data_IF_394135686644
#
_entry.id   IF_394135686644
#
_cell.length_a   1.000
_cell.length_b   1.000
_cell.length_c   1.000
_cell.angle_alpha   90.00
_cell.angle_beta   90.00
_cell.angle_gamma   90.00
#
_symmetry.space_group_name_H-M   'P 1'
#
loop_
_entity.id
_entity.type
_entity.pdbx_description
1 polymer ?
#
# COMPACT_ATOMS: atom_id res chain seq x y z
N UNK A 1 -50.65 18.53 50.51
CA UNK A 1 -49.69 18.28 50.95
C UNK A 1 -49.85 17.44 49.46
N UNK A 2 -49.07 17.76 48.62
CA UNK A 2 -48.90 17.17 47.17
C UNK A 2 -46.71 16.84 46.93
N UNK A 3 -47.03 15.48 47.34
CA UNK A 3 -45.69 15.73 47.26
C UNK A 3 -44.96 15.39 45.46
N UNK A 4 -43.63 16.13 45.25
CA UNK A 4 -43.26 15.97 43.92
C UNK A 4 -42.21 15.02 44.03
N UNK A 5 -42.80 13.68 43.04
CA UNK A 5 -41.49 13.17 42.78
C UNK A 5 -40.40 13.12 41.69
N UNK A 6 -39.21 13.95 41.84
CA UNK A 6 -38.66 14.46 41.25
C UNK A 6 -37.63 12.86 40.02
N UNK A 7 -37.98 12.89 38.89
CA UNK A 7 -37.37 11.52 38.08
C UNK A 7 -36.09 12.18 37.78
N UNK A 8 -34.81 11.65 38.18
CA UNK A 8 -33.53 12.26 37.61
C UNK A 8 -33.21 10.83 36.77
N UNK A 9 -33.14 11.66 35.67
CA UNK A 9 -32.75 11.16 34.50
C UNK A 9 -31.60 10.59 34.52
N UNK A 10 -30.97 9.63 34.86
CA UNK A 10 -29.78 9.32 34.46
C UNK A 10 -29.14 8.73 32.96
N UNK A 11 -29.08 9.76 32.43
CA UNK A 11 -28.04 9.74 30.91
C UNK A 11 -26.93 8.84 31.17
N UNK A 12 -27.00 7.66 31.14
CA UNK A 12 -26.22 6.73 30.26
C UNK A 12 -25.17 7.12 29.46
N UNK A 13 -24.26 7.66 29.80
CA UNK A 13 -22.67 7.80 29.19
C UNK A 13 -22.45 6.45 28.89
N UNK A 14 -23.07 6.16 27.33
CA UNK A 14 -22.73 5.34 26.55
C UNK A 14 -20.89 5.51 26.51
N UNK A 15 -20.47 3.96 26.78
CA UNK A 15 -18.76 3.73 27.17
C UNK A 15 -19.26 3.33 26.13
N UNK A 16 -18.56 4.10 24.42
CA UNK A 16 -18.06 3.93 23.32
C UNK A 16 -16.91 2.85 23.43
N UNK A 17 -17.18 1.54 24.01
CA UNK A 17 -15.81 0.79 23.68
C UNK A 17 -16.10 0.52 22.36
N UNK A 18 -14.50 0.50 21.70
CA UNK A 18 -14.29 -0.07 20.46
C UNK A 18 -14.95 -1.76 19.98
N UNK A 19 -15.44 -1.90 19.06
CA UNK A 19 -16.19 -2.88 18.82
C UNK A 19 -15.04 -4.09 18.15
N UNK A 20 -14.13 -3.68 17.91
CA UNK A 20 -13.01 -4.54 17.29
C UNK A 20 -11.56 -3.69 17.67
N UNK A 21 -10.33 -4.54 18.24
CA UNK A 21 -8.86 -4.10 18.09
C UNK A 21 -8.52 -4.45 16.84
N UNK A 22 -7.55 -3.49 16.17
CA UNK A 22 -6.80 -4.46 15.09
C UNK A 22 -5.53 -3.82 15.07
N UNK A 23 -4.49 -4.61 14.80
CA UNK A 23 -3.21 -4.35 14.69
C UNK A 23 -2.87 -4.40 13.36
N UNK A 24 -2.49 -3.10 12.85
CA UNK A 24 -2.16 -2.93 11.61
C UNK A 24 -0.60 -3.01 11.64
N UNK A 25 0.22 -3.52 11.01
CA UNK A 25 1.38 -3.66 10.74
C UNK A 25 2.17 -3.10 9.32
N UNK A 26 3.49 -2.38 9.73
CA UNK A 26 3.91 -1.95 8.43
C UNK A 26 5.08 -1.56 8.38
N UNK A 27 6.11 -1.26 7.49
CA UNK A 27 7.63 -0.38 7.53
C UNK A 27 7.47 0.39 6.91
N UNK A 28 8.59 1.17 7.45
CA UNK A 28 9.06 2.72 6.91
C UNK A 28 10.24 2.82 6.20
N UNK A 29 9.93 1.65 4.92
CA UNK A 29 10.45 1.24 3.73
C UNK A 29 9.92 1.74 2.52
N UNK A 30 10.82 3.00 2.04
CA UNK A 30 10.09 4.18 0.65
C UNK A 30 8.58 4.67 1.05
N UNK A 31 7.97 4.84 1.91
CA UNK A 31 6.46 5.43 2.35
C UNK A 31 5.64 4.86 1.87
N UNK A 32 5.74 3.72 0.60
CA UNK A 32 4.28 3.32 0.65
C UNK A 32 3.63 2.58 1.35
N UNK A 33 4.00 1.48 2.27
CA UNK A 33 3.49 0.90 2.92
C UNK A 33 2.99 1.48 4.40
N UNK A 34 3.28 2.70 4.48
CA UNK A 34 2.59 3.58 5.84
C UNK A 34 1.30 4.28 5.04
N UNK A 35 1.74 5.04 4.03
CA UNK A 35 0.71 5.71 3.16
C UNK A 35 -0.62 4.76 3.02
N UNK A 36 -0.32 3.54 2.61
CA UNK A 36 -1.83 2.44 2.28
C UNK A 36 -1.88 2.10 3.58
N UNK A 37 -1.07 1.88 5.08
CA UNK A 37 -1.89 1.68 6.06
C UNK A 37 -2.76 3.32 6.89
N UNK A 38 -2.36 4.29 6.63
CA UNK A 38 -2.99 5.45 7.07
C UNK A 38 -4.43 5.37 5.97
N UNK A 39 -4.20 5.59 4.38
CA UNK A 39 -5.32 5.53 4.00
C UNK A 39 -6.66 4.24 4.35
N UNK A 40 -6.31 2.97 5.07
CA UNK A 40 -7.03 2.60 5.27
C UNK A 40 -7.46 2.70 6.63
N UNK A 41 -7.01 3.35 7.30
CA UNK A 41 -7.64 3.96 8.52
C UNK A 41 -8.56 5.38 8.38
N UNK A 42 -7.91 6.04 7.87
CA UNK A 42 -8.78 7.13 7.06
C UNK A 42 -10.31 6.65 6.58
N UNK A 43 -10.27 5.17 6.02
CA UNK A 43 -11.51 5.07 5.25
C UNK A 43 -12.30 4.24 6.41
N UNK A 44 -11.89 3.65 7.15
CA UNK A 44 -12.60 2.81 8.09
C UNK A 44 -13.34 3.83 9.39
N UNK A 45 -12.53 5.31 9.30
CA UNK A 45 -13.25 6.25 10.56
C UNK A 45 -14.46 6.94 9.09
N UNK A 46 -14.00 7.19 8.12
CA UNK A 46 -15.42 7.36 7.21
C UNK A 46 -16.17 6.58 7.09
N UNK A 47 -15.76 5.61 7.46
CA UNK A 47 -17.65 4.57 7.12
C UNK A 47 -17.64 4.37 8.86
N UNK A 48 -17.50 4.94 9.33
CA UNK A 48 -17.57 4.74 11.06
C UNK A 48 -17.56 3.17 11.87
N UNK A 49 -16.52 2.84 11.32
CA UNK A 49 -16.77 1.36 12.04
C UNK A 49 -16.14 1.87 13.27
N UNK A 50 -16.78 1.22 14.18
CA UNK A 50 -15.76 1.25 15.59
C UNK A 50 -14.87 0.55 16.00
N UNK A 51 -13.40 0.66 15.11
CA UNK A 51 -12.43 -0.46 15.50
C UNK A 51 -11.13 0.87 16.41
N UNK A 52 -11.00 -0.18 17.01
CA UNK A 52 -9.36 0.75 17.90
C UNK A 52 -8.47 0.49 16.66
N UNK A 53 -7.77 0.89 16.19
CA UNK A 53 -6.42 0.39 14.77
C UNK A 53 -4.92 0.87 15.72
N UNK A 54 -4.48 -0.12 16.06
CA UNK A 54 -3.07 0.34 16.63
C UNK A 54 -2.04 0.31 15.11
N UNK A 55 -1.76 1.05 14.84
CA UNK A 55 -0.63 1.55 13.52
C UNK A 55 0.91 0.98 14.41
N UNK A 56 1.36 0.02 13.60
CA UNK A 56 2.83 -0.79 14.35
C UNK A 56 3.77 -0.92 13.14
N UNK A 57 4.58 0.34 13.68
CA UNK A 57 6.01 -0.08 12.78
C UNK A 57 6.79 -1.48 13.42
N UNK A 58 6.80 -2.60 12.37
CA UNK A 58 6.94 -3.83 13.12
C UNK A 58 8.96 -3.47 13.68
N UNK A 59 9.53 -2.40 12.83
CA UNK A 59 11.17 -1.96 13.26
C UNK A 59 11.16 -1.73 14.67
N UNK A 60 9.89 -1.50 15.30
CA UNK A 60 10.26 -0.62 16.46
C UNK A 60 10.04 -2.05 17.96
N UNK A 61 9.16 -2.64 17.18
CA UNK A 61 8.63 -4.32 18.30
C UNK A 61 10.01 -5.09 17.97
N UNK A 62 10.68 -5.23 16.48
CA UNK A 62 11.97 -5.93 16.26
C UNK A 62 13.41 -5.51 17.14
N UNK A 63 13.34 -3.71 17.13
CA UNK A 63 14.52 -3.32 17.99
C UNK A 63 15.25 -3.82 18.53
N UNK A 64 14.69 -4.56 19.63
CA UNK A 64 15.80 -5.79 21.01
C UNK A 64 16.46 -6.93 20.31
N UNK A 65 15.99 -7.32 18.78
CA UNK A 65 16.43 -8.20 18.12
C UNK A 65 17.81 -7.55 16.57
N UNK A 66 18.21 -6.46 16.91
CA UNK A 66 19.12 -6.13 15.58
C UNK A 66 20.06 -6.62 16.03
N UNK A 67 20.31 -7.62 15.89
CA UNK A 67 21.46 -8.26 16.07
C UNK A 67 22.72 -7.51 14.91
N UNK A 68 21.94 -7.15 13.64
CA UNK A 68 22.27 -6.70 12.30
C UNK A 68 23.38 -5.21 13.21
N UNK A 69 22.28 -4.61 13.20
CA UNK A 69 22.66 -3.46 13.95
C UNK A 69 24.24 -3.62 14.86
N UNK A 70 24.05 -4.43 16.00
CA UNK A 70 25.07 -4.39 16.48
C UNK A 70 26.44 -4.97 16.13
N UNK A 71 26.32 -5.57 15.18
CA UNK A 71 26.95 -7.10 14.66
C UNK A 71 27.83 -5.34 12.98
N UNK A 72 27.17 -4.94 12.44
CA UNK A 72 27.23 -4.41 11.30
C UNK A 72 27.43 -2.65 11.82
N UNK A 73 26.66 -2.43 12.66
CA UNK A 73 26.31 -0.78 12.69
C UNK A 73 25.24 -0.28 11.40
N UNK A 74 24.80 -1.26 10.77
CA UNK A 74 24.01 -0.97 9.77
C UNK A 74 22.49 -1.39 9.67
N UNK A 75 21.68 -0.67 9.44
CA UNK A 75 19.91 -1.04 10.08
C UNK A 75 20.17 -1.45 8.81
N UNK A 76 18.96 -2.50 8.87
CA UNK A 76 18.32 -3.30 7.54
C UNK A 76 17.27 -2.18 6.87
N UNK A 77 16.94 -1.15 7.49
CA UNK A 77 16.17 -0.08 6.58
C UNK A 77 16.93 0.69 6.13
N UNK A 78 18.42 1.38 6.52
CA UNK A 78 19.72 1.87 5.90
C UNK A 78 19.70 1.55 5.22
N UNK A 79 19.93 -0.03 5.43
CA UNK A 79 20.57 -0.55 3.82
C UNK A 79 19.53 -0.74 2.30
N UNK A 80 18.08 -1.00 2.48
CA UNK A 80 17.03 -0.74 1.71
C UNK A 80 16.68 0.74 1.20
N UNK A 81 16.83 1.53 1.96
CA UNK A 81 16.46 2.84 1.75
C UNK A 81 17.52 3.66 1.37
N UNK A 82 18.86 3.18 1.45
CA UNK A 82 20.08 3.58 0.67
C UNK A 82 19.63 3.50 -0.71
N UNK A 83 19.59 1.64 -1.06
CA UNK A 83 19.40 1.51 -2.14
C UNK A 83 18.41 2.31 -3.34
N UNK A 84 16.99 2.06 -2.27
CA UNK A 84 16.11 3.15 -3.21
C UNK A 84 16.81 4.96 -3.41
N UNK A 85 17.67 4.91 -2.73
CA UNK A 85 18.07 6.43 -2.58
C UNK A 85 19.12 6.24 -3.93
N UNK A 86 20.09 5.45 -3.93
CA UNK A 86 21.46 5.40 -5.46
C UNK A 86 20.71 4.87 -6.54
N UNK A 87 19.46 4.50 -6.74
CA UNK A 87 18.65 3.78 -7.60
C UNK A 87 20.01 2.65 -8.43
N UNK A 88 21.17 2.26 -7.80
CA UNK A 88 21.48 0.90 -7.79
C UNK A 88 20.97 -0.52 -7.30
N UNK A 89 19.95 -0.44 -8.60
CA UNK A 89 19.38 -1.69 -7.95
C UNK A 89 19.68 -3.13 -9.07
N UNK A 90 21.30 -2.80 -9.42
CA UNK A 90 21.58 -4.35 -10.59
C UNK A 90 21.95 -5.14 -9.23
N UNK A 91 21.74 -6.21 -9.23
CA UNK A 91 22.15 -7.10 -8.20
C UNK A 91 21.47 -7.69 -6.82
N UNK A 92 20.38 -6.83 -7.02
CA UNK A 92 18.91 -7.09 -6.01
C UNK A 92 18.96 -8.80 -6.06
N UNK A 93 18.42 -9.25 -6.75
CA UNK A 93 18.32 -10.57 -6.52
C UNK A 93 19.16 -11.41 -5.71
N UNK A 94 20.03 -11.68 -5.72
CA UNK A 94 21.12 -12.53 -4.86
C UNK A 94 21.38 -11.42 -3.47
N UNK A 95 21.39 -10.28 -3.59
CA UNK A 95 20.82 -9.47 -2.20
C UNK A 95 19.53 -9.72 -1.54
N UNK A 96 19.09 -10.26 -2.45
CA UNK A 96 17.39 -10.18 -1.83
C UNK A 96 17.20 -11.50 -1.06
N UNK A 97 17.92 -12.46 -1.87
CA UNK A 97 18.45 -14.12 -0.99
C UNK A 97 18.96 -13.82 0.43
N UNK A 98 20.13 -12.97 0.19
CA UNK A 98 20.90 -13.09 1.53
C UNK A 98 19.81 -12.63 2.53
N UNK A 99 19.41 -11.47 1.93
CA UNK A 99 18.75 -10.94 3.28
C UNK A 99 17.57 -11.87 3.90
N UNK A 100 16.51 -12.41 2.65
CA UNK A 100 15.56 -13.51 3.04
C UNK A 100 16.34 -14.45 4.35
N UNK A 101 17.42 -15.05 3.97
CA UNK A 101 18.29 -15.83 4.86
C UNK A 101 18.67 -15.87 5.98
N UNK A 102 19.02 -14.14 5.59
CA UNK A 102 19.14 -13.35 7.47
C UNK A 102 18.45 -13.32 8.40
N UNK A 103 16.77 -12.84 7.62
CA UNK A 103 15.36 -12.59 8.36
C UNK A 103 15.11 -14.44 9.04
N UNK A 104 15.14 -15.09 8.21
CA UNK A 104 15.03 -16.81 8.35
C UNK A 104 15.91 -16.82 9.84
N UNK A 105 16.99 -16.61 10.03
CA UNK A 105 18.24 -16.97 10.95
C UNK A 105 17.66 -16.09 12.52
N UNK A 106 17.08 -14.82 11.95
CA UNK A 106 16.48 -13.92 13.07
C UNK A 106 15.34 -14.82 13.67
N UNK A 107 14.41 -15.12 12.65
CA UNK A 107 12.91 -15.79 12.85
C UNK A 107 12.52 -15.95 14.14
N UNK A 108 13.27 -16.94 14.75
CA UNK A 108 12.91 -17.42 16.44
C UNK A 108 12.77 -16.42 17.80
N UNK A 109 13.71 -15.45 17.20
CA UNK A 109 13.99 -14.58 18.54
C UNK A 109 12.71 -13.00 17.76
N UNK A 110 12.77 -12.97 16.40
CA UNK A 110 11.38 -12.56 16.25
C UNK A 110 9.99 -12.91 16.75
N UNK A 111 10.02 -14.27 16.66
CA UNK A 111 8.52 -14.81 16.71
C UNK A 111 8.35 -14.74 18.42
N UNK A 112 9.70 -14.61 19.59
CA UNK A 112 9.17 -14.41 20.53
C UNK A 112 8.73 -13.09 21.20
N UNK A 113 9.39 -11.73 20.14
CA UNK A 113 9.25 -10.73 20.58
C UNK A 113 7.68 -10.41 19.99
N UNK A 114 7.31 -10.72 18.52
CA UNK A 114 6.10 -10.41 18.30
C UNK A 114 5.29 -11.23 19.30
N UNK A 115 5.50 -12.61 19.75
CA UNK A 115 4.44 -13.15 20.54
C UNK A 115 4.07 -12.60 21.86
N UNK A 116 5.53 -11.57 22.86
CA UNK A 116 4.79 -10.76 23.85
C UNK A 116 4.49 -9.70 23.89
N UNK A 117 4.58 -9.08 22.20
CA UNK A 117 3.72 -7.94 21.89
C UNK A 117 1.90 -8.26 21.88
N UNK A 118 1.59 -9.66 21.41
CA UNK A 118 0.68 -10.15 21.64
C UNK A 118 -0.33 -10.72 22.49
N UNK A 119 0.50 -11.24 24.01
CA UNK A 119 -0.43 -11.31 24.60
C UNK A 119 -0.95 -10.03 25.38
N UNK A 120 -0.36 -8.93 25.33
CA UNK A 120 -0.27 -7.85 25.98
C UNK A 120 -1.32 -6.94 25.35
N UNK A 121 -1.31 -7.07 23.76
CA UNK A 121 -2.45 -6.11 22.97
C UNK A 121 -3.69 -6.83 23.04
N UNK A 122 -3.64 -8.51 22.53
CA UNK A 122 -4.76 -8.99 22.78
C UNK A 122 -5.84 -8.11 21.51
N UNK A 123 -5.53 -8.37 20.02
CA UNK A 123 -6.29 -7.82 18.79
C UNK A 123 -7.16 -8.92 18.72
N UNK A 124 -8.46 -8.89 17.88
CA UNK A 124 -8.95 -9.37 17.14
C UNK A 124 -8.73 -9.76 15.93
N UNK A 125 -7.95 -8.99 14.78
CA UNK A 125 -7.20 -9.02 13.14
C UNK A 125 -6.14 -8.41 13.59
N UNK A 126 -4.60 -9.20 12.73
CA UNK A 126 -4.06 -8.56 12.65
C UNK A 126 -4.19 -8.56 11.28
N UNK A 127 -3.61 -7.31 10.81
CA UNK A 127 -3.25 -6.80 9.73
C UNK A 127 -1.77 -6.82 8.87
N UNK A 128 -1.34 -7.43 8.21
CA UNK A 128 0.01 -7.17 7.42
C UNK A 128 -0.09 -6.23 6.76
N UNK A 129 1.12 -5.39 5.68
CA UNK A 129 1.30 -4.72 5.17
C UNK A 129 2.42 -4.83 4.92
N UNK A 130 3.40 -5.84 5.13
CA UNK A 130 4.63 -5.78 4.32
C UNK A 130 4.80 -7.24 4.10
N UNK A 131 6.01 -7.21 3.12
CA UNK A 131 6.55 -8.09 2.60
C UNK A 131 7.74 -8.83 3.90
N UNK A 132 8.01 -10.50 3.39
CA UNK A 132 9.08 -11.36 3.83
C UNK A 132 9.32 -11.22 5.42
N UNK A 133 8.22 -10.79 6.27
CA UNK A 133 7.85 -11.43 7.49
C UNK A 133 6.87 -11.97 7.90
N UNK A 134 5.69 -12.10 7.32
CA UNK A 134 4.33 -12.74 7.16
C UNK A 134 4.47 -14.45 7.78
N UNK A 135 5.72 -15.00 7.66
CA UNK A 135 6.11 -16.46 8.80
C UNK A 135 5.86 -16.16 10.00
N UNK A 136 7.20 -14.80 10.29
CA UNK A 136 7.15 -14.56 12.25
C UNK A 136 6.19 -14.18 12.43
N UNK A 137 5.32 -13.27 11.57
CA UNK A 137 3.80 -12.50 12.05
C UNK A 137 3.38 -13.63 13.04
N UNK A 138 2.39 -14.40 11.55
CA UNK A 138 1.55 -15.36 11.92
C UNK A 138 2.45 -16.71 12.94
N UNK A 139 3.18 -16.98 13.08
CA UNK A 139 4.26 -17.79 14.03
C UNK A 139 3.58 -16.89 15.53
N UNK A 140 4.42 -15.88 15.76
CA UNK A 140 4.43 -15.02 16.72
C UNK A 140 2.65 -14.75 17.76
N UNK A 141 2.04 -14.77 16.63
CA UNK A 141 0.64 -14.97 16.62
C UNK A 141 -0.14 -16.00 17.57
N UNK A 142 0.05 -16.83 16.22
CA UNK A 142 -0.28 -18.57 17.23
C UNK A 142 0.40 -18.83 18.59
N UNK A 143 1.52 -18.61 18.99
CA UNK A 143 2.36 -18.51 19.89
C UNK A 143 1.63 -18.00 21.18
N UNK A 144 1.68 -16.81 20.80
CA UNK A 144 0.56 -15.97 21.97
C UNK A 144 -0.86 -16.05 22.38
N UNK A 145 -1.64 -17.00 21.50
CA UNK A 145 -2.80 -17.87 21.38
C UNK A 145 -3.16 -18.71 22.05
N UNK A 146 -1.77 -19.54 21.97
CA UNK A 146 -1.59 -20.90 22.64
C UNK A 146 -1.51 -20.85 23.79
N UNK A 147 -0.36 -19.59 24.26
CA UNK A 147 -0.48 -19.48 26.11
C UNK A 147 -1.16 -19.09 25.92
N UNK A 148 -2.19 -18.20 25.83
CA UNK A 148 -3.14 -17.44 26.21
C UNK A 148 -4.72 -18.43 26.29
N UNK A 149 -4.70 -19.60 25.62
CA UNK A 149 -5.63 -20.56 25.51
C UNK A 149 -6.81 -20.33 24.52
N UNK A 150 -6.53 -18.93 23.86
CA UNK A 150 -7.18 -18.45 22.89
C UNK A 150 -7.82 -19.44 21.29
N UNK A 151 -8.88 -18.86 21.00
CA UNK A 151 -9.05 -19.18 19.85
C UNK A 151 -7.95 -18.31 18.58
N UNK A 152 -7.33 -19.23 17.53
CA UNK A 152 -6.64 -18.60 16.76
C UNK A 152 -7.04 -17.02 16.46
N UNK A 153 -6.25 -16.19 16.43
CA UNK A 153 -6.96 -14.35 16.17
C UNK A 153 -6.12 -14.44 14.75
N UNK A 154 -7.28 -14.23 13.68
CA UNK A 154 -7.18 -14.13 12.34
C UNK A 154 -6.03 -13.20 11.84
N UNK A 155 -5.39 -13.60 11.05
CA UNK A 155 -3.97 -12.28 10.10
C UNK A 155 -4.70 -12.39 8.86
N UNK A 156 -4.36 -11.73 7.96
CA UNK A 156 -4.32 -10.89 7.02
C UNK A 156 -3.26 -10.50 6.31
N UNK A 157 -2.61 -11.11 4.94
CA UNK A 157 -1.60 -10.02 4.71
C UNK A 157 -2.10 -9.63 3.22
N UNK A 158 -2.39 -8.17 2.99
CA UNK A 158 -2.65 -7.35 2.42
C UNK A 158 -1.10 -6.53 1.27
N UNK A 159 -1.75 -7.39 0.11
CA UNK A 159 -0.13 -7.12 -0.64
C UNK A 159 -0.51 -5.66 -1.51
N UNK A 160 0.60 -4.79 -1.40
CA UNK A 160 0.82 -3.97 -1.46
C UNK A 160 1.65 -3.48 -3.18
N UNK A 161 1.96 -4.49 -3.89
CA UNK A 161 2.62 -5.16 -4.99
C UNK A 161 1.47 -5.52 -5.84
N UNK A 162 1.35 -5.55 -6.89
CA UNK A 162 0.99 -6.10 -7.85
C UNK A 162 0.58 -7.37 -8.15
N UNK A 163 1.73 -8.05 -7.65
CA UNK A 163 2.02 -9.72 -7.64
C UNK A 163 2.63 -9.96 -6.43
N UNK A 164 3.21 -11.50 -6.74
CA UNK A 164 4.11 -11.95 -5.61
C UNK A 164 5.18 -12.19 -6.34
N UNK A 165 6.64 -11.04 -6.51
CA UNK A 165 7.94 -11.23 -7.16
C UNK A 165 8.87 -10.75 -6.20
N UNK A 166 9.92 -10.98 -6.07
CA UNK A 166 10.07 -12.51 -6.17
C UNK A 166 9.32 -13.68 -5.47
N UNK A 167 9.30 -15.03 -6.04
CA UNK A 167 8.05 -15.82 -5.28
C UNK A 167 8.80 -15.93 -3.65
N UNK A 168 7.73 -15.78 -2.58
CA UNK A 168 7.34 -16.03 -1.21
C UNK A 168 7.76 -14.35 -0.84
N UNK A 169 8.18 -13.73 -1.62
CA UNK A 169 7.84 -12.22 -1.31
C UNK A 169 6.81 -11.72 -0.11
N UNK A 170 5.75 -11.69 -0.59
CA UNK A 170 4.42 -11.39 0.10
C UNK A 170 3.60 -12.41 0.69
N UNK A 171 3.71 -14.40 -0.07
CA UNK A 171 2.84 -14.78 0.06
C UNK A 171 3.69 -16.21 1.04
N UNK A 172 3.01 -16.22 1.82
CA UNK A 172 3.86 -17.95 2.35
C UNK A 172 2.79 -18.66 2.21
N UNK A 173 3.31 -19.75 2.60
CA UNK A 173 3.25 -21.54 2.97
C UNK A 173 2.16 -21.33 4.41
N UNK A 174 1.02 -20.59 4.72
CA UNK A 174 0.71 -20.80 5.98
C UNK A 174 -0.75 -20.28 6.18
N UNK A 175 -1.71 -20.83 6.55
CA UNK A 175 -2.56 -19.92 7.24
C UNK A 175 -3.20 -18.62 7.81
N UNK A 176 -2.85 -18.10 6.84
CA UNK A 176 -3.64 -16.67 6.35
C UNK A 176 -4.71 -16.44 5.81
N UNK A 177 -5.13 -15.31 5.80
CA UNK A 177 -5.93 -14.55 4.68
C UNK A 177 -4.96 -13.60 3.94
N UNK A 178 -5.40 -13.64 2.10
CA UNK A 178 -4.87 -12.77 1.64
C UNK A 178 -5.93 -11.60 0.75
N UNK A 179 -5.70 -10.57 0.94
CA UNK A 179 -5.95 -9.40 0.01
C UNK A 179 -5.46 -9.16 -0.92
N UNK A 180 -5.48 -9.37 -2.15
CA UNK A 180 -4.60 -9.66 -3.48
C UNK A 180 -5.75 -8.08 -4.69
N UNK A 181 -4.46 -7.36 -4.91
CA UNK A 181 -5.36 -6.26 -6.05
C UNK A 181 -5.16 -6.79 -7.07
N UNK A 182 -4.87 -7.95 -7.70
CA UNK A 182 -4.65 -8.11 -9.14
C UNK A 182 -5.06 -9.68 -9.25
N UNK A 183 -5.76 -10.02 -9.82
CA UNK A 183 -6.29 -11.54 -10.43
C UNK A 183 -4.68 -12.38 -10.46
N UNK A 184 -3.62 -11.65 -11.28
CA UNK A 184 -2.58 -12.46 -10.87
C UNK A 184 -1.79 -12.50 -9.62
N UNK A 185 -1.81 -11.95 -8.51
CA UNK A 185 -1.60 -12.42 -7.33
C UNK A 185 -2.55 -13.28 -6.46
N UNK A 186 -4.04 -13.10 -6.67
CA UNK A 186 -5.00 -14.34 -6.31
C UNK A 186 -4.15 -15.33 -6.86
N UNK A 187 -4.21 -15.64 -8.17
CA UNK A 187 -3.81 -17.21 -8.76
C UNK A 187 -2.07 -17.95 -8.16
N UNK A 188 -1.63 -16.57 -7.79
CA UNK A 188 -0.26 -17.33 -7.46
C UNK A 188 -0.23 -17.62 -5.80
N UNK A 189 -1.19 -16.75 -5.26
CA UNK A 189 -1.89 -17.63 -4.01
C UNK A 189 -2.67 -18.85 -3.87
N UNK A 190 -3.65 -18.81 -4.72
CA UNK A 190 -4.48 -20.07 -5.02
C UNK A 190 -3.05 -21.25 -5.37
N UNK A 191 -1.86 -21.05 -6.43
CA UNK A 191 -1.04 -21.99 -6.89
C UNK A 191 -0.30 -22.09 -5.80
N UNK A 192 0.34 -21.64 -4.63
CA UNK A 192 0.77 -21.61 -3.30
C UNK A 192 0.43 -22.67 -2.42
N UNK A 193 -1.36 -22.93 -2.86
CA UNK A 193 -1.84 -23.97 -1.66
C UNK A 193 -3.13 -23.27 -0.85
N UNK A 194 -3.56 -21.82 -1.21
CA UNK A 194 -4.73 -21.26 -0.28
C UNK A 194 -5.68 -21.64 -0.57
N UNK A 195 -6.21 -21.81 0.23
CA UNK A 195 -7.91 -22.18 -0.03
C UNK A 195 -8.75 -20.67 -0.76
N UNK A 196 -8.92 -21.20 -1.60
CA UNK A 196 -10.01 -19.56 -2.01
C UNK A 196 -10.61 -19.08 -1.09
N UNK A 197 -11.31 -19.07 -0.14
CA UNK A 197 -12.40 -18.97 0.97
C UNK A 197 -11.17 -17.59 1.64
N UNK A 198 -10.04 -18.00 1.68
CA UNK A 198 -8.73 -17.08 2.08
C UNK A 198 -8.35 -16.26 1.30
N UNK A 199 -8.39 -15.76 0.12
CA UNK A 199 -7.87 -15.14 -1.21
C UNK A 199 -9.06 -14.13 -1.64
N UNK A 200 -9.00 -13.13 -1.04
CA UNK A 200 -9.97 -12.17 -1.74
C UNK A 200 -9.37 -11.20 -2.37
N UNK A 201 -10.20 -10.90 -3.44
CA UNK A 201 -9.51 -10.35 -4.81
C UNK A 201 -10.11 -9.04 -4.84
N UNK A 202 -9.57 -8.04 -4.38
CA UNK A 202 -9.74 -6.33 -4.52
C UNK A 202 -9.46 -5.84 -6.32
N UNK A 203 -10.33 -4.31 -6.68
CA UNK A 203 -10.28 -4.06 -7.64
C UNK A 203 -9.22 -3.66 -8.23
N UNK A 204 -8.55 -3.24 -7.20
CA UNK A 204 -7.00 -3.12 -7.29
C UNK A 204 -6.13 -2.87 -5.75
N UNK A 205 -5.23 -1.67 -6.26
CA UNK A 205 -4.40 -1.53 -4.79
C UNK A 205 -4.78 0.16 -4.37
N UNK A 206 -4.47 -0.53 -2.57
CA UNK A 206 -5.11 1.12 -1.83
C UNK A 206 -4.73 2.10 -2.29
N UNK A 207 -5.14 3.01 -2.75
CA UNK A 207 -4.97 4.44 -3.20
C UNK A 207 -5.83 5.46 -1.94
N UNK A 208 -5.00 6.58 -1.32
CA UNK A 208 -5.42 7.33 -0.40
C UNK A 208 -6.83 8.04 -1.23
N UNK A 209 -7.76 7.96 0.06
CA UNK A 209 -9.69 8.47 -0.45
C UNK A 209 -9.25 9.66 -1.15
N UNK A 210 -8.32 10.47 -1.03
CA UNK A 210 -8.05 12.17 -1.81
C UNK A 210 -8.27 12.13 -2.56
N UNK A 211 -7.76 10.59 -3.73
CA UNK A 211 -7.59 10.31 -4.83
C UNK A 211 -8.88 10.47 -5.89
N UNK A 212 -9.90 10.36 -4.85
CA UNK A 212 -11.47 10.11 -5.74
C UNK A 212 -12.15 10.26 -5.28
N UNK A 213 -11.61 11.66 -4.23
CA UNK A 213 -12.96 12.85 -4.57
C UNK A 213 -12.96 13.97 -5.50
N UNK A 214 -13.83 14.72 -5.74
CA UNK A 214 -14.26 15.80 -6.89
C UNK A 214 -14.17 17.06 -6.41
N UNK A 215 -12.68 17.36 -6.50
CA UNK A 215 -12.29 18.96 -6.53
C UNK A 215 -13.41 19.94 -7.43
N UNK A 216 -14.41 20.92 -6.94
CA UNK A 216 -14.56 21.67 -7.46
C UNK A 216 -13.89 22.96 -8.02
N UNK A 217 -12.97 22.76 -9.10
CA UNK A 217 -11.72 23.18 -9.65
C UNK A 217 -11.93 23.67 -10.93
N UNK A 218 -11.41 24.60 -11.58
CA UNK A 218 -11.26 24.90 -12.79
C UNK A 218 -10.12 24.53 -13.24
N UNK A 219 -9.80 23.58 -14.02
CA UNK A 219 -8.90 22.94 -14.37
C UNK A 219 -7.35 23.88 -15.35
N UNK A 220 -8.36 24.53 -16.36
CA UNK A 220 -7.58 25.55 -16.61
C UNK A 220 -7.42 27.11 -16.33
N UNK A 221 -8.10 26.93 -15.21
CA UNK A 221 -7.96 28.49 -14.14
C UNK A 221 -6.88 27.82 -13.50
N UNK A 222 -6.59 26.92 -13.11
CA UNK A 222 -5.40 26.32 -12.04
C UNK A 222 -4.32 26.03 -12.81
N UNK A 223 -4.44 25.71 -14.25
CA UNK A 223 -3.05 25.65 -14.91
C UNK A 223 -2.59 26.84 -14.98
N UNK A 224 -3.52 28.04 -15.79
CA UNK A 224 -3.23 29.23 -15.59
C UNK A 224 -2.33 30.26 -14.17
N UNK A 225 -2.76 29.34 -13.11
CA UNK A 225 -2.78 29.92 -11.67
C UNK A 225 -0.89 29.55 -11.83
N UNK A 226 -0.61 28.46 -11.88
CA UNK A 226 0.59 27.24 -12.20
C UNK A 226 1.53 28.19 -13.29
N UNK A 227 0.93 29.03 -14.17
CA UNK A 227 2.07 29.56 -15.41
C UNK A 227 1.73 28.21 -16.27
N UNK A 228 0.74 27.55 -16.47
CA UNK A 228 1.10 26.72 -17.25
C UNK A 228 -0.26 27.18 -18.42
N UNK A 229 -0.24 26.50 -19.58
CA UNK A 229 -1.08 26.76 -20.75
C UNK A 229 -2.39 25.79 -20.65
N UNK A 230 -3.53 26.79 -20.19
CA UNK A 230 -5.04 25.92 -20.13
C UNK A 230 -5.27 24.65 -20.96
N UNK A 231 -4.77 24.54 -22.10
CA UNK A 231 -5.64 23.88 -23.66
C UNK A 231 -4.01 23.02 -23.68
N UNK A 232 -2.54 23.46 -23.59
CA UNK A 232 -1.67 22.13 -23.93
C UNK A 232 -1.60 20.88 -22.76
N UNK A 233 -1.68 19.69 -23.83
CA UNK A 233 -1.15 18.28 -22.97
C UNK A 233 -0.55 18.89 -22.27
N UNK A 234 -0.84 18.14 -20.80
CA UNK A 234 0.01 18.09 -19.32
C UNK A 234 0.12 16.72 -18.72
N UNK A 235 2.20 16.40 -19.05
CA UNK A 235 2.25 14.99 -18.57
C UNK A 235 2.71 15.90 -17.03
N UNK A 236 2.37 14.54 -15.79
CA UNK A 236 3.27 14.88 -14.60
C UNK A 236 4.33 13.94 -14.64
N UNK A 237 5.16 14.68 -14.29
CA UNK A 237 6.85 13.20 -13.97
C UNK A 237 6.72 13.72 -12.41
N UNK A 238 7.04 12.02 -11.78
CA UNK A 238 6.78 12.09 -10.62
C UNK A 238 7.85 10.46 -10.36
N UNK A 239 8.92 10.68 -9.47
CA UNK A 239 9.93 9.73 -9.03
C UNK A 239 10.14 8.78 -7.84
N UNK A 240 8.77 9.26 -7.40
CA UNK A 240 8.76 9.03 -5.53
C UNK A 240 9.23 10.11 -4.80
N UNK A 241 9.30 9.65 -3.60
CA UNK A 241 9.72 10.89 -2.56
C UNK A 241 11.10 11.77 -2.79
N UNK A 242 12.01 10.98 -3.71
CA UNK A 242 13.32 11.74 -3.46
C UNK A 242 13.71 11.90 -4.78
N UNK A 243 12.92 12.15 -6.03
CA UNK A 243 12.95 12.25 -7.34
C UNK A 243 13.65 11.63 -8.04
N UNK A 244 14.34 11.98 -9.40
CA UNK A 244 15.59 10.97 -10.12
C UNK A 244 16.02 12.09 -10.91
N UNK A 245 17.53 12.55 -10.70
CA UNK A 245 18.15 12.92 -12.20
C UNK A 245 17.28 12.28 -13.45
N UNK A 246 16.85 11.39 -13.73
CA UNK A 246 16.10 10.76 -15.20
C UNK A 246 15.05 11.93 -15.53
N UNK A 247 14.80 12.89 -14.21
CA UNK A 247 13.18 13.87 -14.09
C UNK A 247 14.15 14.87 -15.28
N UNK A 248 15.42 15.79 -14.88
CA UNK A 248 16.54 16.57 -16.01
C UNK A 248 16.46 15.93 -17.47
N UNK A 249 16.78 15.05 -17.39
CA UNK A 249 16.80 14.49 -18.46
C UNK A 249 15.48 14.46 -19.80
N UNK A 250 14.58 13.77 -18.86
CA UNK A 250 13.12 13.73 -19.64
C UNK A 250 13.24 14.92 -19.94
N UNK A 251 13.17 16.31 -19.44
CA UNK A 251 13.37 17.90 -19.60
C UNK A 251 13.70 18.29 -20.68
N UNK A 252 15.18 18.12 -21.04
CA UNK A 252 16.00 17.87 -21.84
C UNK A 252 15.80 17.35 -22.73
N UNK A 253 14.96 16.24 -22.97
CA UNK A 253 14.81 15.23 -24.45
C UNK A 253 13.39 15.99 -24.78
N UNK A 254 12.42 16.39 -23.94
CA UNK A 254 11.06 17.07 -24.70
C UNK A 254 11.36 18.27 -25.44
N UNK A 255 12.26 18.98 -24.57
CA UNK A 255 12.93 20.47 -25.33
C UNK A 255 13.18 20.15 -26.34
N UNK A 256 14.56 19.24 -26.54
CA UNK A 256 15.18 18.65 -27.57
C UNK A 256 14.31 18.73 -29.25
N UNK A 257 13.03 17.45 -28.61
CA UNK A 257 12.17 17.54 -29.48
C UNK A 257 11.13 18.43 -30.20
N UNK A 258 10.50 19.60 -28.96
CA UNK A 258 10.18 20.74 -29.39
C UNK A 258 8.44 19.86 -29.61
N UNK A 259 8.63 19.43 -28.79
CA UNK A 259 6.61 18.68 -28.69
C UNK A 259 6.07 19.79 -27.90
N UNK A 260 4.74 19.85 -28.56
CA UNK A 260 3.45 20.64 -28.06
C UNK A 260 3.24 20.47 -26.99
N UNK A 261 3.56 20.41 -25.60
CA UNK A 261 3.30 19.75 -24.42
C UNK A 261 4.19 20.61 -23.78
N UNK A 262 3.62 20.38 -22.27
CA UNK A 262 3.67 20.65 -20.84
C UNK A 262 4.26 19.96 -19.77
N UNK A 263 4.98 20.39 -18.80
CA UNK A 263 5.18 18.96 -17.63
C UNK A 263 5.16 20.08 -16.20
N UNK A 264 4.44 19.33 -15.18
CA UNK A 264 4.32 19.25 -14.17
C UNK A 264 5.71 18.32 -13.70
N UNK A 265 6.78 18.92 -12.28
CA UNK A 265 7.70 17.84 -12.39
C UNK A 265 7.31 18.16 -10.60
N UNK A 266 7.61 16.54 -10.01
CA UNK A 266 7.58 16.51 -8.64
C UNK A 266 8.15 16.32 -7.75
N UNK A 267 8.83 16.78 -7.49
CA UNK A 267 10.61 16.59 -7.15
C UNK A 267 10.81 15.81 -5.89
N UNK A 268 9.78 15.92 -5.12
CA UNK A 268 10.07 15.42 -3.53
C UNK A 268 11.35 15.82 -2.78
N UNK A 269 11.69 15.38 -1.80
CA UNK A 269 12.37 15.85 -0.97
C UNK A 269 13.99 16.30 -1.68
N UNK A 270 14.27 16.54 -3.21
CA UNK A 270 14.81 16.87 -3.97
C UNK A 270 15.35 18.05 -4.21
N UNK A 271 15.45 19.29 -3.54
CA UNK A 271 15.52 20.38 -3.78
C UNK A 271 16.36 20.85 -5.14
N UNK A 272 17.93 20.23 -4.63
CA UNK A 272 18.89 20.37 -5.71
C UNK A 272 18.47 20.03 -7.38
N UNK A 273 17.40 19.14 -7.55
CA UNK A 273 17.05 18.79 -8.62
C UNK A 273 15.67 19.58 -9.51
N UNK A 274 15.02 20.07 -8.27
CA UNK A 274 14.06 21.35 -8.21
C UNK A 274 14.59 22.80 -9.05
N UNK A 275 15.85 22.57 -8.78
CA UNK A 275 16.77 24.16 -8.83
C UNK A 275 17.14 24.09 -10.17
N UNK A 276 17.84 22.56 -9.78
CA UNK A 276 18.35 22.15 -11.51
C UNK A 276 17.11 22.64 -12.98
N UNK A 277 16.18 21.74 -12.20
CA UNK A 277 15.12 21.80 -13.34
C UNK A 277 14.43 23.25 -13.69
N UNK A 278 14.44 24.16 -12.65
CA UNK A 278 14.24 25.33 -12.52
C UNK A 278 14.96 26.35 -13.65
N UNK A 279 16.29 26.27 -13.63
CA UNK A 279 17.18 27.10 -13.72
C UNK A 279 17.45 26.50 -15.29
N UNK A 280 16.41 25.46 -16.50
CA UNK A 280 16.49 24.85 -17.28
C UNK A 280 16.19 26.23 -18.55
N UNK A 281 16.43 26.51 -19.23
CA UNK A 281 15.87 27.37 -20.18
C UNK A 281 15.26 26.32 -21.61
N UNK A 282 13.82 25.81 -21.31
CA UNK A 282 12.71 25.40 -21.33
C UNK A 282 11.94 25.98 -22.06
N UNK A 283 11.41 25.91 -23.36
CA UNK A 283 10.75 26.78 -24.46
C UNK A 283 9.15 26.33 -24.40
N UNK A 284 8.92 25.48 -23.44
CA UNK A 284 7.62 25.20 -22.89
C UNK A 284 6.86 25.63 -21.91
N UNK A 285 5.74 25.50 -21.70
CA UNK A 285 5.64 25.91 -19.59
C UNK A 285 5.93 24.43 -19.35
N UNK A 286 6.14 24.61 -17.75
CA UNK A 286 6.25 24.08 -16.89
C UNK A 286 6.33 24.32 -15.35
N UNK A 287 6.22 23.33 -14.47
CA UNK A 287 5.82 24.07 -12.96
C UNK A 287 6.80 23.18 -12.36
N UNK A 288 7.45 22.94 -11.49
CA UNK A 288 8.00 22.55 -10.25
C UNK A 288 7.60 22.13 -9.10
N UNK A 289 7.67 21.78 -8.76
CA UNK A 289 7.19 21.12 -7.36
C UNK A 289 8.02 20.71 -6.39
N UNK A 290 8.26 20.65 -5.09
CA UNK A 290 9.12 19.77 -3.89
C UNK A 290 8.12 18.99 -3.52
N UNK A 291 8.57 18.85 -2.15
CA UNK A 291 7.88 17.74 -1.31
C UNK A 291 6.31 18.19 -1.38
N UNK A 292 5.60 17.37 -1.33
CA UNK A 292 4.13 17.72 -1.36
C UNK A 292 2.85 16.36 -0.81
N UNK A 293 2.19 16.97 -0.31
CA UNK A 293 0.71 15.62 0.34
C UNK A 293 -0.23 15.87 -0.68
N UNK A 294 -0.01 16.99 -1.66
CA UNK A 294 -1.27 17.33 -2.74
C UNK A 294 -0.73 16.77 -3.92
N UNK A 295 -0.37 15.65 -3.94
CA UNK A 295 -0.05 14.97 -5.27
C UNK A 295 -1.87 15.03 -6.20
N UNK A 296 -2.78 14.41 -5.29
CA UNK A 296 -4.21 14.41 -6.41
C UNK A 296 -4.51 15.92 -6.93
N UNK A 297 -4.32 16.96 -6.49
CA UNK A 297 -4.41 17.92 -6.88
C UNK A 297 -3.49 18.02 -8.20
N UNK A 298 -2.01 18.00 -8.26
CA UNK A 298 -1.20 17.90 -9.86
C UNK A 298 -1.46 17.37 -10.49
N UNK A 299 -1.96 16.08 -10.18
CA UNK A 299 -3.02 14.81 -11.19
C UNK A 299 -3.64 14.84 -11.93
N UNK A 300 -4.66 16.20 -11.21
CA UNK A 300 -6.20 16.13 -11.82
C UNK A 300 -5.40 17.04 -12.55
N UNK A 301 -4.81 18.00 -12.86
CA UNK A 301 -4.21 18.81 -13.81
C UNK A 301 -3.46 18.37 -15.29
N UNK A 302 -3.15 17.09 -14.93
CA UNK A 302 -1.98 16.49 -15.82
C UNK A 302 -3.21 15.23 -16.43
N UNK A 303 -2.57 15.02 -17.87
CA UNK A 303 -2.74 14.39 -19.16
C UNK A 303 -3.08 12.74 -18.90
N UNK A 304 -1.04 12.68 -18.44
CA UNK A 304 -0.68 11.62 -18.82
C UNK A 304 0.40 11.65 -17.40
N UNK A 305 0.61 10.27 -17.22
CA UNK A 305 1.84 10.55 -16.25
C UNK A 305 3.25 9.99 -16.67
N UNK A 306 3.96 9.92 -16.08
CA UNK A 306 5.42 9.83 -16.70
C UNK A 306 6.32 9.41 -15.32
N UNK A 307 6.83 8.18 -15.01
CA UNK A 307 8.04 7.92 -13.62
C UNK A 307 8.15 6.38 -13.85
N UNK A 308 8.55 6.01 -12.64
CA UNK A 308 9.07 4.38 -12.34
C UNK A 308 7.76 3.72 -11.89
N UNK A 309 7.92 2.21 -12.28
CA UNK A 309 6.98 1.51 -12.54
C UNK A 309 6.52 1.07 -11.36
N UNK A 310 6.67 1.52 -10.11
CA UNK A 310 5.66 1.67 -8.73
C UNK A 310 4.30 1.30 -8.45
N UNK A 311 4.33 0.98 -7.57
CA UNK A 311 2.92 0.06 -7.68
C UNK A 311 1.95 1.72 -7.26
N UNK A 312 2.38 2.00 -5.71
CA UNK A 312 1.92 2.68 -5.48
C UNK A 312 1.16 3.98 -6.36
N UNK A 313 2.64 4.53 -7.05
CA UNK A 313 2.22 5.80 -8.16
C UNK A 313 1.40 5.25 -9.62
N UNK A 314 1.40 4.19 -9.72
CA UNK A 314 1.07 3.48 -10.96
C UNK A 314 -0.58 3.49 -10.31
N UNK A 315 -0.78 3.25 -9.26
CA UNK A 315 -2.26 2.62 -8.62
C UNK A 315 -2.83 4.68 -8.24
N UNK A 316 -2.09 5.22 -7.93
CA UNK A 316 -2.62 6.53 -7.66
C UNK A 316 -3.44 7.42 -9.42
N UNK A 317 -1.83 7.26 -10.10
CA UNK A 317 -2.08 7.62 -11.38
C UNK A 317 -3.37 7.29 -12.24
N UNK A 318 -3.55 5.95 -12.30
CA UNK A 318 -4.69 5.07 -12.52
C UNK A 318 -6.17 5.44 -12.16
N UNK A 319 -6.45 5.66 -10.91
CA UNK A 319 -7.40 6.56 -9.91
C UNK A 319 -7.81 7.86 -11.03
N UNK A 320 -6.63 8.27 -10.98
CA UNK A 320 -7.09 10.14 -11.33
C UNK A 320 -6.95 9.80 -13.67
N UNK A 321 -7.45 8.47 -13.39
CA UNK A 321 -7.73 8.46 -14.87
C UNK A 321 -6.24 8.69 -16.13
N UNK A 322 -4.87 8.73 -15.70
CA UNK A 322 -3.98 9.00 -16.19
C UNK A 322 -2.95 7.94 -17.11
N UNK A 323 -3.19 7.36 -18.27
CA UNK A 323 -2.28 6.97 -19.03
C UNK A 323 -0.86 7.22 -18.48
N UNK A 324 -0.19 5.76 -18.35
CA UNK A 324 0.89 5.82 -18.18
C UNK A 324 2.55 5.80 -18.92
N UNK A 325 3.41 6.04 -19.24
CA UNK A 325 5.07 5.99 -19.39
C UNK A 325 5.79 5.88 -18.40
N UNK A 326 6.42 4.67 -18.55
CA UNK A 326 7.56 3.91 -17.54
C UNK A 326 8.49 3.13 -18.54
N UNK A 327 9.81 3.24 -17.51
CA UNK A 327 10.61 2.23 -18.11
C UNK A 327 10.70 0.90 -17.42
N UNK A 328 11.53 0.15 -18.27
CA UNK A 328 11.62 -1.19 -17.90
C UNK A 328 13.14 -1.52 -18.35
N UNK A 329 13.90 -1.86 -17.44
CA UNK A 329 15.46 -2.03 -18.09
C UNK A 329 15.94 -3.10 -17.17
N UNK A 330 17.39 -3.65 -17.36
CA UNK A 330 18.27 -4.13 -16.02
C UNK A 330 18.41 -3.35 -15.05
N UNK A 331 17.97 -2.44 -14.60
CA UNK A 331 17.80 -1.20 -13.41
C UNK A 331 16.24 -1.39 -12.77
N UNK A 332 15.14 -1.82 -13.08
CA UNK A 332 14.11 -1.73 -12.52
C UNK A 332 13.99 -3.31 -11.70
N UNK A 333 13.54 -2.88 -10.54
CA UNK A 333 13.70 -3.41 -9.33
C UNK A 333 12.88 -5.15 -9.68
N UNK A 334 13.35 -6.14 -9.19
CA UNK A 334 12.60 -7.41 -9.47
C UNK A 334 10.80 -7.50 -9.43
N UNK A 335 10.76 -6.73 -8.49
CA UNK A 335 9.37 -6.74 -8.24
C UNK A 335 8.45 -5.47 -8.74
N UNK A 336 8.83 -4.56 -9.20
CA UNK A 336 8.56 -3.80 -10.34
C UNK A 336 8.36 -4.12 -11.73
N UNK A 337 9.06 -5.19 -11.85
CA UNK A 337 8.97 -5.62 -13.53
C UNK A 337 7.68 -6.18 -14.15
N UNK A 338 7.11 -7.26 -13.08
CA UNK A 338 5.58 -7.14 -13.30
C UNK A 338 5.01 -6.06 -13.36
N UNK A 339 4.75 -5.29 -12.85
CA UNK A 339 4.37 -4.30 -13.21
C UNK A 339 4.31 -3.37 -14.19
N UNK A 340 5.66 -3.38 -15.17
CA UNK A 340 5.53 -3.08 -16.84
C UNK A 340 4.97 -4.23 -17.45
N UNK A 341 4.81 -5.17 -17.21
CA UNK A 341 4.29 -6.10 -18.09
C UNK A 341 2.59 -5.86 -17.92
N UNK A 342 2.01 -5.98 -16.54
CA UNK A 342 0.75 -5.59 -16.34
C UNK A 342 0.58 -4.28 -17.00
N UNK A 343 0.94 -3.30 -17.07
CA UNK A 343 0.74 -1.91 -17.71
C UNK A 343 0.65 -2.24 -19.49
N UNK A 344 1.84 -2.60 -19.88
CA UNK A 344 1.06 -3.19 -21.50
C UNK A 344 0.00 -4.37 -21.82
N UNK A 345 -0.35 -5.38 -20.88
CA UNK A 345 -1.32 -6.02 -21.18
C UNK A 345 -2.62 -5.81 -20.76
N UNK A 346 -2.84 -4.33 -20.21
CA UNK A 346 -3.80 -3.84 -19.89
C UNK A 346 -4.19 -2.33 -21.07
N UNK A 347 -2.92 -2.29 -21.87
CA UNK A 347 -3.25 -1.16 -22.43
C UNK A 347 -3.48 0.43 -21.57
N UNK A 348 -2.65 0.09 -20.65
CA UNK A 348 -2.95 1.61 -20.00
C UNK A 348 -1.53 2.46 -19.91
N UNK A 349 -1.04 2.56 -21.03
CA UNK A 349 0.36 2.89 -20.92
C UNK A 349 0.98 2.07 -21.86
N UNK A 350 2.61 3.18 -21.95
CA UNK A 350 3.46 2.98 -22.72
C UNK A 350 4.69 2.50 -21.47
N UNK A 351 5.62 1.86 -21.94
CA UNK A 351 6.67 0.76 -21.63
C UNK A 351 8.15 0.57 -22.50
N UNK A 352 8.67 1.92 -22.01
CA UNK A 352 10.03 2.16 -23.10
C UNK A 352 11.23 1.63 -22.02
N UNK A 353 12.18 0.73 -22.68
CA UNK A 353 13.48 0.29 -22.74
C UNK A 353 14.03 0.97 -22.07
N UNK A 354 14.25 2.27 -22.77
CA UNK A 354 14.99 3.53 -21.99
C UNK A 354 14.54 4.84 -21.85
N UNK A 355 14.20 5.58 -20.64
CA UNK A 355 13.70 6.95 -20.97
C UNK A 355 14.51 8.19 -22.35
N UNK A 356 15.26 7.87 -22.78
CA UNK A 356 15.93 8.12 -24.02
C UNK A 356 15.00 8.28 -25.51
N UNK A 357 13.93 7.44 -25.06
CA UNK A 357 12.81 7.32 -26.27
C UNK A 357 11.58 8.01 -25.77
N UNK A 358 11.70 9.08 -24.28
CA UNK A 358 10.84 9.61 -23.85
C UNK A 358 9.59 10.56 -24.87
N UNK A 359 10.51 11.05 -25.45
CA UNK A 359 10.00 11.95 -27.11
C UNK A 359 9.06 11.05 -27.90
N UNK A 360 8.98 9.96 -28.10
CA UNK A 360 7.83 9.46 -29.13
C UNK A 360 7.23 8.59 -28.37
N UNK A 361 7.14 8.48 -26.54
CA UNK A 361 6.27 7.89 -25.89
C UNK A 361 4.95 9.73 -25.85
N UNK A 362 5.92 10.54 -25.66
CA UNK A 362 5.08 11.89 -24.79
C UNK A 362 4.46 11.83 -26.86
N UNK A 363 4.93 11.85 -27.89
CA UNK A 363 4.16 12.09 -29.07
C UNK A 363 2.82 11.21 -29.00
N UNK A 364 3.09 9.78 -28.60
CA UNK A 364 1.90 9.34 -28.76
C UNK A 364 0.97 9.73 -27.76
N UNK A 365 1.50 10.10 -26.19
CA UNK A 365 0.22 10.33 -25.94
C UNK A 365 -0.54 11.90 -26.15
N UNK A 366 -0.12 12.61 -27.01
CA UNK A 366 0.20 14.19 -27.91
C UNK A 366 -1.21 13.70 -28.72
N UNK A 367 -1.06 12.39 -29.16
CA UNK A 367 -2.14 11.99 -30.58
C UNK A 367 -3.09 11.28 -29.46
N UNK A 368 -4.91 12.29 -29.74
CA UNK A 368 -5.58 12.53 -29.23
C UNK A 368 -6.76 10.91 -29.41
N UNK A 369 -6.49 10.19 -30.37
CA UNK A 369 -7.06 9.33 -30.44
C UNK A 369 -6.49 8.02 -29.64
N UNK A 370 -4.98 7.65 -29.49
CA UNK A 370 -3.98 7.02 -28.85
C UNK A 370 -4.93 7.20 -27.02
N UNK A 371 -4.40 8.71 -26.85
CA UNK A 371 -4.44 9.30 -25.39
C UNK A 371 -5.95 8.41 -24.97
N UNK A 372 -6.69 8.72 -25.95
CA UNK A 372 -8.62 8.57 -24.95
C UNK A 372 -8.78 6.93 -25.62
N UNK A 373 -7.80 6.10 -26.38
CA UNK A 373 -8.03 4.56 -26.00
C UNK A 373 -7.25 4.41 -24.55
N UNK A 374 -6.38 4.66 -24.55
CA UNK A 374 -5.16 4.09 -23.26
C UNK A 374 -6.50 4.76 -22.11
N UNK A 375 -6.81 6.31 -22.14
CA UNK A 375 -7.42 6.54 -21.04
C UNK A 375 -9.69 5.63 -20.77
N UNK A 376 -9.75 4.86 -21.99
CA UNK A 376 -10.88 4.39 -21.58
C UNK A 376 -10.35 2.93 -21.30
N UNK A 377 -8.78 2.39 -21.33
CA UNK A 377 -8.96 1.21 -20.42
C UNK A 377 -8.35 1.44 -19.13
N UNK A 378 -7.76 2.46 -19.13
CA UNK A 378 -7.54 3.08 -17.56
C UNK A 378 -9.37 3.41 -16.89
N UNK A 379 -9.87 3.58 -17.43
CA UNK A 379 -11.22 3.76 -16.83
C UNK A 379 -12.03 2.40 -16.27
N UNK A 380 -11.57 1.49 -17.17
CA UNK A 380 -12.24 0.31 -16.88
C UNK A 380 -11.78 -0.78 -15.60
N UNK A 381 -10.56 0.01 -15.01
CA UNK A 381 -10.09 -0.65 -14.36
C UNK A 381 -11.02 -0.50 -12.83
N UNK A 382 -11.34 0.61 -12.69
CA UNK A 382 -11.89 0.98 -11.35
C UNK A 382 -12.04 0.80 -10.10
N UNK A 383 -10.60 1.28 -9.88
CA UNK A 383 -9.87 0.82 -8.41
C UNK A 383 -10.68 1.67 -7.40
N UNK A 384 -11.62 0.61 -6.83
CA UNK A 384 -12.14 1.01 -4.97
C UNK A 384 -11.35 0.36 -4.01
N UNK A 385 -10.61 -0.64 -4.36
CA UNK A 385 -9.67 -1.56 -3.47
C UNK A 385 -10.20 -1.01 -1.87
N UNK A 386 -9.38 0.54 -1.72
CA UNK A 386 -9.40 1.01 -0.19
C UNK A 386 -10.92 1.11 0.37
N UNK A 387 -11.58 0.93 -0.17
CA UNK A 387 -13.18 1.20 0.26
C UNK A 387 -13.49 -0.12 0.72
N UNK A 388 -13.25 -1.49 -0.68
CA UNK A 388 -13.64 -2.74 -0.41
C UNK A 388 -13.32 -3.19 0.74
N UNK A 389 -12.01 -3.42 1.22
CA UNK A 389 -11.20 -3.55 2.49
C UNK A 389 -11.69 -3.61 3.70
N UNK A 390 -12.37 -2.84 4.49
CA UNK A 390 -12.32 -2.51 5.20
C UNK A 390 -13.68 -3.74 5.05
N UNK A 391 -14.26 -4.32 4.59
CA UNK A 391 -15.37 -4.88 4.51
C UNK A 391 -15.42 -5.99 4.72
N UNK A 392 -13.92 -6.55 4.03
CA UNK A 392 -13.36 -7.35 4.05
C UNK A 392 -12.94 -8.17 5.25
N UNK A 393 -12.23 -7.01 5.99
CA UNK A 393 -11.95 -6.83 7.31
C UNK A 393 -12.83 -7.22 8.21
N UNK A 394 -14.14 -6.67 8.67
CA UNK A 394 -15.21 -6.53 8.66
C UNK A 394 -15.57 -8.11 9.16
N UNK A 395 -15.91 -8.77 8.02
CA UNK A 395 -16.27 -10.10 7.57
C UNK A 395 -15.72 -11.23 8.56
N UNK A 396 -14.08 -10.88 8.18
CA UNK A 396 -13.08 -11.61 9.12
C UNK A 396 -13.14 -11.46 10.57
N UNK A 397 -13.45 -10.22 11.40
CA UNK A 397 -13.75 -10.10 12.52
C UNK A 397 -15.06 -10.96 12.92
N UNK A 398 -16.15 -10.10 12.34
CA UNK A 398 -17.46 -10.73 12.76
C UNK A 398 -17.13 -12.59 12.93
N UNK A 399 -16.99 -13.33 11.98
CA UNK A 399 -16.53 -14.90 11.59
C UNK A 399 -15.76 -15.11 12.67
N UNK A 400 -14.52 -14.69 12.63
CA UNK A 400 -13.93 -14.99 14.50
C UNK A 400 -14.57 -14.83 15.85
N UNK A 401 -15.33 -14.01 16.11
CA UNK A 401 -15.91 -13.46 17.12
C UNK A 401 -17.03 -14.75 16.77
N UNK A 402 -17.84 -15.05 16.09
CA UNK A 402 -18.64 -15.59 16.28
C UNK A 402 -18.07 -17.42 16.15
N UNK A 403 -17.15 -17.58 16.59
CA UNK A 403 -16.41 -18.59 16.55
C UNK A 403 -15.93 -18.89 18.11
N UNK A 404 -15.42 -17.77 17.88
CA UNK A 404 -14.99 -17.82 19.60
C UNK A 404 -16.02 -17.89 20.60
N UNK A 405 -17.41 -17.54 20.80
CA UNK A 405 -18.64 -17.51 21.24
C UNK A 405 -19.19 -19.12 21.61
N UNK A 406 -18.67 -20.00 20.01
CA UNK A 406 -19.06 -21.15 19.54
C UNK A 406 -18.33 -22.29 20.63
N UNK A 407 -17.07 -21.81 20.66
CA UNK A 407 -15.46 -22.58 21.40
C UNK A 407 -16.05 -22.39 23.12
N UNK A 408 -15.91 -20.69 23.57
CA UNK A 408 -16.37 -21.10 24.71
C UNK A 408 -17.28 -21.74 25.23
N UNK A 409 -19.22 -22.04 24.69
CA UNK A 409 -19.85 -22.92 25.17
C UNK A 409 -19.35 -24.45 25.07
N UNK A 410 -18.88 -24.78 24.10
CA UNK A 410 -18.60 -25.74 24.14
C UNK A 410 -17.49 -26.29 25.24
N UNK A 411 -16.20 -25.67 25.42
CA UNK A 411 -15.63 -25.84 26.71
C UNK A 411 -16.22 -25.70 27.78
N UNK A 412 -17.15 -25.02 28.38
CA UNK A 412 -18.08 -25.02 29.62
C UNK A 412 -19.05 -25.97 29.61
N UNK A 413 -19.55 -26.52 28.63
CA UNK A 413 -20.02 -27.73 28.11
C UNK A 413 -19.44 -29.03 28.85
N UNK A 414 -18.23 -28.93 28.43
CA UNK A 414 -17.36 -29.91 28.95
C UNK A 414 -17.10 -30.01 30.36
N UNK A 415 -17.00 -29.33 30.98
CA UNK A 415 -16.23 -28.55 32.36
C UNK A 415 -17.76 -29.12 33.63
N UNK A 416 -18.92 -28.87 33.10
CA UNK A 416 -20.08 -29.55 33.71
C UNK A 416 -20.71 -30.93 33.12
N UNK A 417 -20.72 -32.06 33.27
CA UNK A 417 -20.78 -33.20 32.69
C UNK A 417 -22.55 -33.46 33.73
N UNK A 418 -23.96 -33.20 33.06
CA UNK A 418 -24.47 -33.42 33.61
C UNK A 418 -24.94 -34.54 34.31
N UNK A 419 -25.54 -34.50 35.86
CA UNK A 419 -25.09 -35.16 37.08
C UNK A 419 -27.03 -35.87 36.03
N UNK A 420 -27.07 -36.87 35.85
CA UNK A 420 -28.44 -37.63 35.14
C UNK A 420 -28.96 -37.88 36.38
N UNK A 421 -29.59 -37.64 37.11
CA UNK A 421 -30.55 -38.08 38.33
C UNK A 421 -31.08 -39.31 37.26
N UNK A 422 -30.46 -40.63 38.53
CA UNK A 422 -31.06 -41.92 38.37
C UNK A 422 -32.13 -41.89 39.53
N UNK A 423 -33.50 -41.94 39.35
CA UNK A 423 -34.55 -42.50 40.26
C UNK A 423 -35.59 -43.24 39.96
N UNK A 424 -35.32 -43.99 39.98
CA UNK A 424 -36.53 -44.87 40.14
C UNK A 424 -37.39 -45.59 38.72
#
# INVERSE_FOLDING_TARGET
>A
MTTHFSESTYLAESTNYPDAQLDLIYFDAGGGHRASAKALISVAEQQHRSWQINLINLRDLLEPADVIRRLTGVRIEDFYNSQLKSGLTIGTGPLLRITQMLIRQLEPTMIKLLARHWQNSRPDLVVSMIPNFNHAILRGLRQADAVEGRFETPMVTILTDLADYPPHFWIERQEQYLVCGTATAARQAIAMGHARERVFRTSGMIVRPEFYGSAEMSREAERSRLGLDPELPCGIVMFGSYGSNQMASIARRIEAAQLKTQLIFICGHNDKLRDQIESMKLSYPFHCVGFTQEIPYYMRLADFFIGKPGPGSISEALVMGLPLIVERNAWTMVQERFNTDWIARNEIGIVLPSFREIASAVSTMLNREQLNRMRASVKALDNRAVFEIPEILEALISRHRSANLGFGRSSLAAQFPSEMHHSR
#
